data_IF_205700015811
#
_entry.id   IF_205700015811
#
_cell.length_a   1.000
_cell.length_b   1.000
_cell.length_c   1.000
_cell.angle_alpha   90.00
_cell.angle_beta   90.00
_cell.angle_gamma   90.00
#
_symmetry.space_group_name_H-M   'P 1'
#
loop_
_entity.id
_entity.type
_entity.pdbx_description
1 polymer ?
#
# COMPACT_ATOMS: atom_id res chain seq x y z
N UNK A 1 -18.37 25.45 18.25
CA UNK A 1 -16.90 24.73 17.51
C UNK A 1 -16.75 26.00 17.35
N UNK A 2 -14.89 25.80 17.50
CA UNK A 2 -13.92 26.88 17.20
C UNK A 2 -12.99 26.77 16.05
N UNK A 3 -12.85 27.69 15.08
CA UNK A 3 -12.10 27.33 13.98
C UNK A 3 -10.62 26.82 13.69
N UNK A 4 -10.34 26.35 13.49
CA UNK A 4 -8.60 26.14 13.61
C UNK A 4 -7.84 25.64 12.22
N UNK A 5 -7.07 26.37 12.11
CA UNK A 5 -5.97 26.10 11.00
C UNK A 5 -4.95 25.03 11.27
N UNK A 6 -4.53 23.86 10.75
CA UNK A 6 -3.12 23.38 10.92
C UNK A 6 -2.58 23.13 9.72
N UNK A 7 -0.86 23.12 9.78
CA UNK A 7 0.07 22.36 9.21
C UNK A 7 -0.15 21.38 8.76
N UNK A 8 -0.09 20.34 8.05
CA UNK A 8 0.16 18.99 7.86
C UNK A 8 1.56 18.36 6.88
N UNK A 9 2.67 17.94 7.40
CA UNK A 9 4.09 17.87 6.39
C UNK A 9 4.67 16.34 6.85
N UNK A 10 4.53 15.67 5.35
CA UNK A 10 4.94 14.20 5.60
C UNK A 10 6.64 14.29 4.23
N UNK A 11 7.76 13.50 4.61
CA UNK A 11 8.85 13.68 3.49
C UNK A 11 9.18 11.97 3.88
N UNK A 12 8.57 10.98 4.12
CA UNK A 12 9.17 9.63 4.06
C UNK A 12 7.70 8.81 3.21
N UNK A 13 8.43 7.72 2.64
CA UNK A 13 7.41 6.54 1.92
C UNK A 13 6.06 7.44 1.22
N UNK A 14 4.98 6.53 1.23
CA UNK A 14 4.18 7.31 0.48
C UNK A 14 3.31 8.61 1.21
N UNK A 15 3.59 9.54 0.82
CA UNK A 15 3.34 11.36 1.61
C UNK A 15 2.14 11.40 2.04
N UNK A 16 1.71 11.33 0.37
CA UNK A 16 0.18 11.74 0.24
C UNK A 16 -0.53 10.83 0.82
N UNK A 17 -0.03 9.39 1.18
CA UNK A 17 -1.39 8.68 1.80
C UNK A 17 -1.04 8.91 3.90
N UNK A 18 0.24 9.23 3.81
CA UNK A 18 0.33 9.73 5.41
C UNK A 18 -0.26 10.94 5.84
N UNK A 19 -0.51 11.94 4.62
CA UNK A 19 -1.47 13.04 4.88
C UNK A 19 -2.64 12.76 5.09
N UNK A 20 -3.24 11.80 4.03
CA UNK A 20 -4.33 11.09 4.10
C UNK A 20 -5.42 10.85 5.42
N UNK A 21 -4.32 9.90 5.82
CA UNK A 21 -4.77 9.27 6.74
C UNK A 21 -4.41 9.88 8.17
N UNK A 22 -3.73 10.75 7.96
CA UNK A 22 -3.79 11.81 9.19
C UNK A 22 -5.01 12.29 9.20
N UNK A 23 -5.79 12.79 8.11
CA UNK A 23 -6.80 13.31 8.12
C UNK A 23 -8.39 12.63 8.29
N UNK A 24 -8.16 11.35 7.96
CA UNK A 24 -9.62 10.05 8.35
C UNK A 24 -9.11 9.87 9.80
N UNK A 25 -8.11 10.10 10.35
CA UNK A 25 -8.04 9.76 11.84
C UNK A 25 -8.15 11.29 12.64
N UNK A 26 -8.13 12.24 12.61
CA UNK A 26 -8.47 13.33 12.82
C UNK A 26 -9.84 13.26 12.47
N UNK A 27 -10.69 12.83 11.40
CA UNK A 27 -12.12 13.50 11.07
C UNK A 27 -12.72 12.27 11.81
N UNK A 28 -12.48 10.98 12.29
CA UNK A 28 -13.01 9.88 13.11
C UNK A 28 -12.58 10.74 14.62
N UNK A 29 -12.31 11.71 14.89
CA UNK A 29 -12.77 12.05 16.38
C UNK A 29 -14.12 13.15 16.29
N UNK A 30 -14.96 12.49 17.31
CA UNK A 30 -16.42 13.08 17.19
C UNK A 30 -16.63 14.33 17.20
N UNK A 31 -15.46 15.24 18.61
CA UNK A 31 -15.26 16.60 18.31
C UNK A 31 -14.33 17.34 17.32
N UNK A 32 -13.97 17.02 16.71
CA UNK A 32 -13.46 17.66 15.53
C UNK A 32 -14.17 17.46 14.17
N UNK A 33 -14.62 18.43 13.07
CA UNK A 33 -14.71 18.62 12.02
C UNK A 33 -13.71 18.60 10.96
N UNK A 34 -13.65 18.14 9.95
CA UNK A 34 -12.62 18.45 8.75
C UNK A 34 -13.71 19.69 7.88
N UNK A 35 -13.14 20.70 7.66
CA UNK A 35 -14.10 21.68 6.46
C UNK A 35 -13.67 21.85 5.64
N UNK A 36 -12.02 22.13 5.25
CA UNK A 36 -11.25 22.12 4.10
C UNK A 36 -9.79 21.82 4.32
N UNK A 37 -9.35 21.47 3.07
CA UNK A 37 -8.09 21.04 2.83
C UNK A 37 -7.61 21.53 1.90
N UNK A 38 -6.24 22.10 1.87
CA UNK A 38 -5.53 23.11 1.07
C UNK A 38 -5.38 21.79 -0.52
N UNK A 39 -4.49 22.32 -1.51
CA UNK A 39 -3.81 21.65 -2.41
C UNK A 39 -2.63 21.51 -1.57
N UNK A 40 -2.35 19.80 -2.45
CA UNK A 40 -0.69 19.47 -2.10
C UNK A 40 0.39 20.39 -2.52
N UNK A 41 1.29 20.53 -1.92
CA UNK A 41 2.49 21.10 -1.75
C UNK A 41 3.95 20.86 -1.69
N UNK A 42 4.96 20.82 -2.55
CA UNK A 42 6.19 20.17 -2.24
C UNK A 42 7.21 21.65 -2.14
N UNK A 43 8.36 20.90 -1.29
CA UNK A 43 9.21 21.98 -0.81
C UNK A 43 10.07 21.16 -0.09
N UNK A 44 11.17 21.59 -0.69
CA UNK A 44 12.89 21.34 -0.26
C UNK A 44 12.83 21.03 1.42
N UNK A 45 13.26 20.65 1.76
CA UNK A 45 13.61 20.39 3.14
C UNK A 45 14.39 21.46 3.55
N UNK A 46 14.16 22.04 4.95
CA UNK A 46 14.78 22.99 5.66
C UNK A 46 15.99 22.38 6.85
N UNK A 47 17.16 22.94 6.98
CA UNK A 47 17.72 22.66 8.36
C UNK A 47 19.27 22.14 7.92
N UNK A 48 19.48 22.10 6.48
CA UNK A 48 20.67 21.57 5.96
C UNK A 48 20.80 19.94 6.22
N UNK A 49 19.94 18.84 6.85
CA UNK A 49 19.86 17.36 6.23
C UNK A 49 19.30 16.77 5.19
N UNK A 50 20.05 15.99 4.54
CA UNK A 50 19.84 15.74 3.37
C UNK A 50 18.82 14.46 3.64
N UNK A 51 17.72 15.16 3.21
CA UNK A 51 16.36 14.23 3.65
C UNK A 51 15.19 14.08 1.89
N UNK A 52 14.40 13.71 1.76
CA UNK A 52 13.41 13.66 0.89
C UNK A 52 12.68 15.03 0.77
N UNK A 53 12.26 15.49 -0.10
CA UNK A 53 11.08 16.22 -0.35
C UNK A 53 10.16 16.21 0.65
N UNK A 54 9.82 17.63 1.12
CA UNK A 54 8.37 17.60 1.85
C UNK A 54 7.10 17.73 1.12
N UNK A 55 6.56 16.87 1.20
CA UNK A 55 4.77 17.31 0.51
C UNK A 55 4.00 18.02 2.11
N UNK A 56 3.27 19.07 1.86
CA UNK A 56 3.01 19.76 2.61
C UNK A 56 1.31 20.01 2.70
N UNK A 57 -0.08 20.12 3.18
CA UNK A 57 -1.28 20.03 2.71
C UNK A 57 -1.59 21.51 4.21
N UNK A 58 -2.33 22.54 4.59
CA UNK A 58 -3.13 23.10 5.32
C UNK A 58 -4.39 22.22 5.47
N UNK A 59 -5.05 22.27 6.49
CA UNK A 59 -6.36 21.60 6.88
C UNK A 59 -7.04 22.89 7.88
N UNK A 60 -8.85 22.96 7.38
CA UNK A 60 -9.19 23.68 8.36
C UNK A 60 -10.32 22.87 9.12
N UNK A 61 -10.55 23.04 10.54
CA UNK A 61 -11.32 22.36 10.76
C UNK A 61 -12.10 23.34 12.00
N UNK A 62 -13.01 22.25 12.55
CA UNK A 62 -13.74 22.78 13.54
C UNK A 62 -13.41 21.81 14.77
N UNK A 63 -13.58 22.60 16.07
CA UNK A 63 -13.35 21.46 17.43
C UNK A 63 -14.35 21.83 18.62
N UNK A 64 -14.66 20.96 19.42
CA UNK A 64 -15.27 21.47 20.85
C UNK A 64 -13.73 21.32 21.37
N UNK A 65 -12.57 20.77 21.45
CA UNK A 65 -11.56 20.71 22.43
C UNK A 65 -10.89 22.24 23.17
N UNK A 66 -10.65 21.92 23.54
CA UNK A 66 -9.26 22.74 24.67
C UNK A 66 -7.87 22.62 23.60
N UNK A 67 -7.08 23.89 23.11
CA UNK A 67 -5.85 23.55 23.02
C UNK A 67 -4.88 22.18 23.02
N UNK A 68 -4.79 22.01 24.58
CA UNK A 68 -4.25 21.23 25.16
C UNK A 68 -4.70 19.82 24.77
N UNK A 69 -6.38 19.56 24.33
CA UNK A 69 -7.01 18.27 24.38
C UNK A 69 -6.60 18.17 22.54
N UNK A 70 -6.34 19.09 21.95
CA UNK A 70 -6.46 18.99 20.41
C UNK A 70 -4.82 18.76 20.66
N UNK A 71 -4.35 19.23 20.85
CA UNK A 71 -2.49 18.85 21.28
C UNK A 71 -2.38 17.27 21.17
N UNK A 72 -3.35 16.69 22.06
CA UNK A 72 -2.96 15.64 22.32
C UNK A 72 -3.68 14.27 21.62
N UNK A 73 -4.81 14.91 20.99
CA UNK A 73 -4.89 14.16 19.83
C UNK A 73 -4.26 13.93 18.17
N UNK A 74 -3.42 15.13 18.23
CA UNK A 74 -2.63 15.16 17.31
C UNK A 74 -1.50 14.34 17.40
N UNK A 75 -0.66 14.33 18.95
CA UNK A 75 0.56 13.79 18.82
C UNK A 75 0.13 12.06 19.04
N UNK A 76 -1.11 11.45 19.04
CA UNK A 76 -1.72 9.98 19.12
C UNK A 76 -1.99 9.86 17.82
N UNK A 77 -2.32 10.77 16.76
CA UNK A 77 -2.65 11.02 15.41
C UNK A 77 -1.20 10.21 14.87
N UNK A 78 -0.08 11.36 15.02
CA UNK A 78 1.52 11.00 15.20
C UNK A 78 1.77 10.18 15.40
N UNK A 79 1.58 9.59 16.90
CA UNK A 79 2.17 8.55 17.03
C UNK A 79 1.81 7.14 16.09
N UNK A 80 0.53 6.86 15.92
CA UNK A 80 -0.57 5.83 15.04
C UNK A 80 0.10 5.80 13.98
N UNK A 81 0.80 7.14 12.90
CA UNK A 81 1.69 6.82 12.24
C UNK A 81 3.36 6.71 11.89
N UNK A 82 3.29 6.51 13.05
CA UNK A 82 4.97 6.10 13.26
C UNK A 82 6.08 6.92 13.10
N UNK A 83 5.55 8.39 13.76
CA UNK A 83 6.57 9.17 13.25
C UNK A 83 7.44 9.13 14.43
N UNK A 84 8.71 8.98 14.56
CA UNK A 84 9.85 8.97 14.76
C UNK A 84 10.92 10.60 15.43
N UNK A 85 10.84 10.61 16.58
CA UNK A 85 11.74 11.85 16.93
C UNK A 85 13.00 11.81 17.41
N UNK A 86 14.15 11.18 16.57
CA UNK A 86 14.93 10.77 16.79
C UNK A 86 15.83 11.58 16.64
N UNK A 87 15.90 12.71 15.48
CA UNK A 87 16.59 13.88 14.98
C UNK A 87 16.37 15.13 15.16
N UNK A 88 16.40 16.04 15.49
CA UNK A 88 15.46 17.45 15.80
C UNK A 88 16.00 18.15 13.90
N UNK A 89 14.27 18.48 13.21
CA UNK A 89 14.84 18.52 11.73
C UNK A 89 14.54 17.39 11.22
N UNK A 90 14.50 16.28 11.60
CA UNK A 90 14.65 14.91 10.96
C UNK A 90 13.36 14.57 9.81
N UNK A 91 13.77 13.61 9.37
CA UNK A 91 12.60 12.97 8.32
C UNK A 91 11.02 12.22 9.14
N UNK A 92 10.59 12.35 9.18
CA UNK A 92 9.08 11.77 9.67
C UNK A 92 7.97 11.53 8.74
N UNK A 93 7.34 10.54 8.93
CA UNK A 93 6.10 9.88 7.81
C UNK A 93 5.12 10.86 8.46
N UNK A 94 4.84 12.30 9.68
CA UNK A 94 3.90 12.53 9.74
C UNK A 94 4.44 14.02 10.90
N UNK A 95 3.83 15.66 10.24
CA UNK A 95 4.32 16.78 10.97
C UNK A 95 2.64 16.85 11.24
N UNK A 96 2.25 17.50 11.95
CA UNK A 96 1.28 18.24 12.44
C UNK A 96 1.35 19.68 13.08
N UNK A 97 1.15 20.36 13.06
CA UNK A 97 1.14 21.77 13.86
C UNK A 97 -0.15 22.73 14.01
N UNK A 98 -0.48 23.37 14.93
CA UNK A 98 -1.59 24.00 15.41
C UNK A 98 -1.08 25.54 15.17
N UNK A 99 -1.75 25.91 13.85
CA UNK A 99 -1.09 27.25 13.55
C UNK A 99 -2.29 28.46 13.81
N UNK A 100 -3.11 28.31 13.61
CA UNK A 100 -3.98 29.26 14.29
C UNK A 100 -5.28 28.36 14.83
N UNK A 101 -5.64 29.37 16.13
CA UNK A 101 -7.14 29.13 16.52
C UNK A 101 -7.69 30.40 16.47
N UNK A 102 -8.55 30.13 15.61
CA UNK A 102 -9.67 31.63 15.20
C UNK A 102 -8.80 32.44 14.81
N UNK A 103 -9.39 33.77 15.51
CA UNK A 103 -8.37 35.21 15.61
C UNK A 103 -7.96 35.21 16.53
N UNK A 104 -7.70 34.33 18.00
CA UNK A 104 -6.78 34.46 19.03
C UNK A 104 -5.55 34.33 18.76
N UNK A 105 -5.16 35.69 20.05
CA UNK A 105 -3.58 35.07 20.10
C UNK A 105 -3.71 34.03 21.34
N UNK A 106 -2.77 32.70 21.73
CA UNK A 106 -2.35 32.22 22.98
C UNK A 106 -1.16 31.80 23.16
N UNK A 107 -0.67 32.32 24.33
CA UNK A 107 0.81 32.65 24.72
C UNK A 107 0.85 31.99 26.26
N UNK A 108 1.55 30.80 25.58
CA UNK A 108 1.36 30.31 27.45
C UNK A 108 2.84 29.11 27.07
N UNK A 109 3.33 28.11 28.18
CA UNK A 109 4.08 27.37 28.29
C UNK A 109 4.53 26.35 27.46
N UNK A 110 2.83 25.70 27.12
CA UNK A 110 2.58 24.58 26.27
C UNK A 110 2.37 25.25 24.58
N UNK A 111 1.85 26.04 24.20
CA UNK A 111 1.35 26.43 22.85
C UNK A 111 1.40 27.63 23.03
N UNK A 112 1.90 28.41 21.57
CA UNK A 112 2.31 29.84 21.28
C UNK A 112 0.68 29.47 19.89
N UNK A 113 0.24 30.45 19.56
CA UNK A 113 -1.00 30.36 18.91
C UNK A 113 -1.09 32.06 18.32
N UNK A 114 -0.88 32.59 17.44
CA UNK A 114 -0.20 32.16 15.72
C UNK A 114 1.23 31.23 16.13
N UNK A 115 1.25 29.78 15.62
CA UNK A 115 2.51 29.67 16.14
C UNK A 115 3.60 30.11 15.70
N UNK A 116 4.91 30.51 15.90
CA UNK A 116 5.98 31.52 16.34
C UNK A 116 6.46 31.27 15.00
N UNK A 117 6.92 30.45 14.27
CA UNK A 117 7.35 30.41 12.92
C UNK A 117 6.50 30.48 11.76
N UNK A 118 5.19 30.58 12.15
CA UNK A 118 3.99 30.72 10.85
C UNK A 118 4.28 31.57 10.15
N UNK A 119 4.61 32.92 10.43
CA UNK A 119 4.73 34.37 9.37
C UNK A 119 6.49 33.95 8.57
N UNK A 120 7.05 33.16 8.93
CA UNK A 120 8.66 32.82 8.25
C UNK A 120 8.83 31.67 7.50
N UNK A 121 7.80 31.19 7.27
CA UNK A 121 7.79 29.87 6.18
C UNK A 121 6.75 29.92 5.49
N UNK A 122 7.33 29.84 4.04
CA UNK A 122 6.37 29.38 2.88
C UNK A 122 5.63 28.15 2.81
N UNK A 123 6.58 27.02 2.97
CA UNK A 123 5.68 26.02 3.20
C UNK A 123 4.00 25.89 3.85
N UNK A 124 4.27 26.62 4.67
CA UNK A 124 2.92 26.77 5.97
C UNK A 124 1.96 28.12 5.44
N UNK A 125 2.25 28.90 4.64
CA UNK A 125 1.48 30.32 4.72
C UNK A 125 0.90 30.00 3.43
N UNK A 126 1.61 29.36 2.31
CA UNK A 126 1.04 29.10 0.88
C UNK A 126 -0.05 27.89 0.72
N UNK A 127 0.06 26.93 1.50
CA UNK A 127 -1.12 25.99 1.18
C UNK A 127 -2.29 26.96 2.19
N UNK A 128 -2.03 27.39 3.28
CA UNK A 128 -2.93 28.63 4.07
C UNK A 128 -3.92 28.94 3.42
N UNK A 129 -3.70 29.63 2.44
CA UNK A 129 -4.18 30.84 1.35
C UNK A 129 -5.09 30.25 0.61
N UNK A 130 -5.04 28.55 0.30
CA UNK A 130 -6.18 27.83 -0.26
C UNK A 130 -7.57 27.94 0.76
N UNK A 131 -7.81 28.23 1.52
CA UNK A 131 -8.31 27.55 3.12
C UNK A 131 -8.84 28.50 4.19
N UNK A 132 -7.86 29.57 3.94
CA UNK A 132 -8.31 30.88 5.10
C UNK A 132 -8.92 31.83 4.93
N UNK A 133 -9.95 32.66 6.30
CA UNK A 133 -10.77 33.13 5.66
C UNK A 133 -10.71 34.70 5.38
N UNK A 134 -11.23 34.96 4.00
CA UNK A 134 -10.14 36.30 3.55
C UNK A 134 -10.87 37.46 4.66
N UNK A 135 -11.82 37.40 4.98
CA UNK A 135 -12.51 38.55 6.02
C UNK A 135 -11.40 38.51 7.29
N UNK A 136 -10.52 37.55 7.81
CA UNK A 136 -9.79 37.57 8.84
C UNK A 136 -8.89 38.47 8.48
N UNK A 137 -8.38 39.47 9.77
CA UNK A 137 -7.07 40.30 10.02
C UNK A 137 -5.62 39.49 9.44
N UNK A 138 -5.50 38.30 9.43
CA UNK A 138 -4.59 37.58 9.45
C UNK A 138 -4.22 36.93 8.23
N UNK A 139 -5.35 37.31 7.31
CA UNK A 139 -5.31 36.99 5.58
C UNK A 139 -4.61 38.06 5.25
N UNK A 140 -4.32 39.48 5.49
CA UNK A 140 -3.86 40.58 5.06
C UNK A 140 -1.83 40.10 5.42
N UNK A 141 -1.98 39.77 6.69
CA UNK A 141 -0.49 39.82 7.07
C UNK A 141 0.02 37.95 6.31
N UNK A 142 -0.64 37.76 6.36
CA UNK A 142 -0.34 35.97 5.22
C UNK A 142 -0.31 36.35 4.12
N UNK A 143 -0.80 37.41 3.30
CA UNK A 143 -0.46 37.73 2.13
C UNK A 143 0.50 38.24 1.87
N UNK A 144 1.12 39.60 3.00
CA UNK A 144 2.12 39.94 3.42
C UNK A 144 3.05 39.34 2.85
N UNK A 145 3.41 38.82 4.08
CA UNK A 145 4.90 37.59 4.66
C UNK A 145 4.87 36.87 3.93
N UNK A 146 3.79 36.09 3.14
CA UNK A 146 4.30 35.21 1.74
C UNK A 146 4.80 36.38 0.15
N UNK A 147 4.52 38.02 0.28
CA UNK A 147 5.27 38.18 -1.04
C UNK A 147 6.69 38.79 -0.53
N UNK A 148 7.07 39.07 0.91
CA UNK A 148 7.97 39.51 1.37
C UNK A 148 9.07 38.37 1.60
N UNK A 149 8.90 36.98 1.91
CA UNK A 149 9.55 35.79 1.72
C UNK A 149 9.69 35.46 0.65
N UNK A 150 8.55 35.52 -0.43
CA UNK A 150 8.94 35.31 -2.16
C UNK A 150 10.27 36.30 -2.69
N UNK A 151 10.87 37.38 -2.18
CA UNK A 151 11.96 38.30 -2.24
C UNK A 151 12.96 38.09 -1.69
N UNK A 152 12.83 37.46 -0.24
CA UNK A 152 13.99 36.78 0.51
C UNK A 152 14.55 35.88 0.45
N UNK A 153 13.38 34.96 0.33
CA UNK A 153 14.05 33.10 0.35
C UNK A 153 13.99 32.96 -1.23
N UNK A 154 15.25 33.19 -1.75
CA UNK A 154 15.35 32.84 -3.16
C UNK A 154 15.45 31.16 -3.39
N UNK A 155 15.24 30.41 -2.73
CA UNK A 155 15.74 28.76 -2.62
C UNK A 155 14.68 28.04 -2.48
N UNK A 156 13.74 28.16 -1.35
CA UNK A 156 12.61 27.73 -0.71
C UNK A 156 11.46 27.56 -1.60
N UNK A 157 11.27 26.84 -3.24
CA UNK A 157 10.15 26.61 -4.08
C UNK A 157 9.51 25.87 -3.47
N UNK A 158 7.85 26.67 -3.53
CA UNK A 158 7.11 26.12 -2.99
C UNK A 158 6.20 25.77 -4.34
N UNK A 159 6.10 24.23 -4.89
CA UNK A 159 5.40 23.71 -5.66
C UNK A 159 4.19 22.90 -5.68
N UNK A 160 2.97 23.53 -6.28
CA UNK A 160 1.80 22.61 -5.87
C UNK A 160 1.60 21.71 -6.77
N UNK A 161 1.45 20.29 -6.07
CA UNK A 161 1.57 18.93 -6.51
C UNK A 161 0.09 18.28 -6.94
N UNK A 162 -0.26 17.91 -8.27
CA UNK A 162 -1.94 17.15 -8.22
C UNK A 162 -1.37 15.83 -7.08
N UNK A 163 -3.16 15.96 -6.73
CA UNK A 163 -3.35 14.80 -5.50
C UNK A 163 -3.21 13.60 -6.67
N UNK A 164 -3.01 12.10 -6.45
CA UNK A 164 -2.64 11.14 -6.99
C UNK A 164 -3.63 10.94 -6.61
N UNK A 165 -4.60 10.33 -7.97
CA UNK A 165 -5.94 9.58 -8.16
C UNK A 165 -5.44 7.95 -7.78
N UNK A 166 -6.68 7.88 -6.47
CA UNK A 166 -6.53 6.62 -6.19
C UNK A 166 -6.69 5.41 -7.18
N UNK A 167 -5.86 4.32 -6.83
CA UNK A 167 -5.40 3.38 -8.00
C UNK A 167 -7.00 2.83 -8.53
N UNK A 168 -7.69 2.82 -7.20
CA UNK A 168 -9.23 2.54 -8.23
C UNK A 168 -9.85 3.29 -8.82
N UNK A 169 -9.67 4.66 -8.63
CA UNK A 169 -10.02 5.70 -9.64
C UNK A 169 -9.10 5.32 -10.85
N UNK A 170 -8.36 6.08 -10.98
CA UNK A 170 -7.21 5.46 -12.48
C UNK A 170 -7.65 4.17 -12.77
N UNK A 171 -7.78 3.22 -12.28
CA UNK A 171 -8.15 2.10 -12.94
C UNK A 171 -9.36 2.41 -13.44
N UNK A 172 -10.46 2.75 -13.03
CA UNK A 172 -11.83 3.20 -13.52
C UNK A 172 -11.65 3.91 -14.75
N UNK A 173 -10.87 4.81 -15.23
CA UNK A 173 -10.74 5.83 -15.93
C UNK A 173 -9.76 5.42 -16.62
N UNK A 174 -8.53 4.73 -16.51
CA UNK A 174 -7.84 3.46 -17.93
C UNK A 174 -8.75 3.02 -18.38
N UNK A 175 -10.04 2.17 -17.94
CA UNK A 175 -10.56 1.09 -18.43
C UNK A 175 -11.87 1.77 -19.48
N UNK A 176 -12.20 2.88 -19.00
CA UNK A 176 -13.23 4.02 -19.86
C UNK A 176 -12.15 4.27 -21.10
N UNK A 177 -11.15 4.52 -21.19
CA UNK A 177 -9.94 4.99 -22.29
C UNK A 177 -10.13 3.79 -22.96
N UNK A 178 -9.59 2.59 -22.61
CA UNK A 178 -9.38 1.49 -23.36
C UNK A 178 -10.80 0.84 -24.23
N UNK A 179 -11.69 1.08 -23.59
CA UNK A 179 -13.04 0.90 -23.96
C UNK A 179 -13.42 1.51 -25.20
N UNK A 180 -13.33 2.77 -25.09
CA UNK A 180 -13.14 3.90 -26.23
C UNK A 180 -11.92 3.73 -27.29
N UNK A 181 -10.62 3.51 -27.06
CA UNK A 181 -9.47 2.98 -28.17
C UNK A 181 -9.72 1.43 -28.19
N UNK A 182 -10.53 0.17 -28.14
CA UNK A 182 -11.12 -0.66 -28.59
C UNK A 182 -12.06 -0.48 -29.69
N UNK A 183 -12.52 0.90 -30.13
CA UNK A 183 -13.87 1.17 -30.89
C UNK A 183 -15.46 0.86 -29.77
N UNK A 184 -15.20 0.43 -28.62
CA UNK A 184 -16.71 0.26 -27.77
C UNK A 184 -17.04 1.97 -27.39
N UNK A 185 -18.64 1.77 -26.71
CA UNK A 185 -19.05 2.73 -26.69
C UNK A 185 -19.14 2.89 -25.07
N UNK A 186 -18.26 3.59 -23.70
CA UNK A 186 -18.02 3.24 -22.30
C UNK A 186 -20.10 3.34 -22.03
N UNK A 187 -20.36 4.43 -22.82
CA UNK A 187 -21.88 4.59 -21.95
C UNK A 187 -23.15 3.71 -22.49
N UNK A 188 -22.61 2.66 -23.13
CA UNK A 188 -23.71 1.47 -23.38
C UNK A 188 -23.71 0.72 -22.44
N UNK A 189 -25.13 0.47 -22.03
CA UNK A 189 -25.97 -0.09 -21.01
C UNK A 189 -24.96 -1.40 -20.27
N UNK A 190 -24.46 -2.12 -21.60
CA UNK A 190 -23.90 -3.40 -20.90
C UNK A 190 -22.37 -3.20 -20.46
N UNK A 191 -21.83 -2.08 -21.12
CA UNK A 191 -20.24 -2.05 -20.14
C UNK A 191 -19.91 -0.50 -19.29
N UNK A 192 -21.65 0.12 -19.00
CA UNK A 192 -21.27 1.42 -18.60
C UNK A 192 -20.54 1.56 -16.93
N UNK A 193 -21.04 -0.08 -16.42
CA UNK A 193 -20.32 -0.37 -14.65
C UNK A 193 -19.06 -1.20 -15.43
N UNK A 194 -18.63 -1.18 -16.28
CA UNK A 194 -17.23 -2.12 -16.17
C UNK A 194 -15.92 -1.89 -15.93
N UNK A 195 -15.49 -0.30 -16.30
CA UNK A 195 -14.94 0.25 -15.50
C UNK A 195 -14.93 -0.03 -13.49
N UNK A 196 -15.95 0.09 -12.83
CA UNK A 196 -16.21 -0.20 -11.68
C UNK A 196 -15.71 -1.25 -11.48
N UNK A 197 -15.99 -2.78 -12.46
CA UNK A 197 -16.00 -3.87 -11.96
C UNK A 197 -14.25 -4.27 -12.16
N UNK A 198 -14.14 -4.12 -13.53
CA UNK A 198 -12.73 -4.39 -13.72
C UNK A 198 -11.79 -3.75 -12.32
N UNK A 199 -12.04 -2.25 -11.64
CA UNK A 199 -11.56 -2.02 -10.75
C UNK A 199 -11.51 -2.72 -9.44
N UNK A 200 -12.54 -3.56 -9.25
CA UNK A 200 -12.44 -4.51 -8.40
C UNK A 200 -12.12 -6.20 -8.70
N UNK A 201 -12.42 -5.96 -9.54
CA UNK A 201 -11.70 -7.44 -9.90
C UNK A 201 -10.30 -7.63 -10.08
N UNK A 202 -9.30 -6.44 -10.29
CA UNK A 202 -8.03 -5.85 -9.96
C UNK A 202 -7.98 -6.17 -8.97
N UNK A 203 -8.44 -5.46 -7.64
CA UNK A 203 -7.76 -5.43 -6.26
C UNK A 203 -8.16 -7.11 -5.77
N UNK A 204 -9.01 -7.83 -6.47
CA UNK A 204 -8.98 -9.17 -5.61
C UNK A 204 -7.82 -10.16 -6.42
N UNK A 205 -7.87 -10.18 -7.82
CA UNK A 205 -6.97 -10.80 -8.56
C UNK A 205 -5.44 -10.51 -8.25
N UNK A 206 -5.25 -9.34 -7.92
CA UNK A 206 -3.85 -8.86 -7.28
C UNK A 206 -3.61 -8.83 -6.07
N UNK A 207 -4.09 -9.12 -5.13
CA UNK A 207 -4.45 -9.49 -4.07
C UNK A 207 -3.15 -8.92 -3.26
N UNK A 208 -2.43 -10.12 -3.64
CA UNK A 208 -0.86 -10.01 -3.70
C UNK A 208 0.52 -9.56 -3.86
N UNK A 209 0.00 -8.78 -5.06
CA UNK A 209 0.70 -7.78 -6.12
C UNK A 209 1.88 -7.04 -4.96
N UNK A 210 1.57 -6.54 -3.81
CA UNK A 210 2.89 -5.71 -2.84
C UNK A 210 2.64 -6.49 -1.87
N UNK A 211 2.83 -7.78 -2.01
CA UNK A 211 3.38 -7.95 -1.00
C UNK A 211 4.13 -9.04 -0.74
N UNK A 212 5.03 -9.08 0.01
CA UNK A 212 6.72 -9.57 -0.03
C UNK A 212 6.65 -11.24 0.78
N UNK A 213 5.96 -11.07 2.03
CA UNK A 213 5.83 -11.97 3.12
C UNK A 213 4.54 -12.71 2.95
N UNK A 214 4.19 -14.38 2.81
CA UNK A 214 2.99 -15.11 3.38
C UNK A 214 3.22 -15.13 5.03
N UNK A 215 2.05 -14.91 5.63
CA UNK A 215 1.94 -14.26 6.80
C UNK A 215 0.92 -15.42 7.42
N UNK A 216 0.06 -15.87 6.95
CA UNK A 216 -1.04 -16.69 7.05
C UNK A 216 -1.43 -18.28 7.28
N UNK A 217 -0.14 -18.16 8.08
CA UNK A 217 -0.02 -19.71 8.40
C UNK A 217 0.28 -19.45 9.93
N UNK A 218 0.23 -21.29 10.17
CA UNK A 218 0.26 -21.83 11.73
C UNK A 218 1.24 -22.85 11.47
N UNK A 219 2.17 -23.21 12.66
CA UNK A 219 2.87 -24.49 12.74
C UNK A 219 2.64 -25.42 13.92
N UNK A 220 2.74 -26.31 13.58
CA UNK A 220 2.56 -27.07 14.98
C UNK A 220 3.78 -28.05 15.10
N UNK A 221 3.68 -28.36 16.48
CA UNK A 221 4.98 -30.02 16.60
C UNK A 221 3.68 -31.06 16.74
N UNK A 222 4.31 -31.92 16.51
CA UNK A 222 3.83 -33.59 16.45
C UNK A 222 5.36 -34.36 17.33
N UNK A 223 4.66 -35.16 17.57
CA UNK A 223 5.66 -35.69 18.64
C UNK A 223 7.39 -37.21 17.87
N UNK A 224 7.95 -36.11 17.43
CA UNK A 224 9.54 -36.74 17.39
C UNK A 224 9.19 -38.48 16.73
N UNK A 225 8.99 -38.66 15.23
CA UNK A 225 9.49 -40.03 14.83
C UNK A 225 10.29 -40.30 14.20
N UNK A 226 11.36 -41.10 14.07
CA UNK A 226 12.68 -41.46 13.62
C UNK A 226 12.26 -41.25 11.89
N UNK A 227 11.28 -41.81 11.38
CA UNK A 227 11.04 -42.07 10.04
C UNK A 227 10.18 -40.85 9.46
N UNK A 228 9.52 -39.88 9.21
CA UNK A 228 9.13 -38.70 8.44
C UNK A 228 8.19 -38.74 7.43
N UNK A 229 7.10 -39.06 7.27
CA UNK A 229 6.94 -39.48 5.83
C UNK A 229 6.39 -38.09 5.08
N UNK A 230 6.17 -38.66 3.90
CA UNK A 230 6.02 -37.21 2.60
C UNK A 230 4.35 -37.09 3.27
N UNK A 231 3.91 -35.75 3.79
CA UNK A 231 2.52 -34.90 3.22
C UNK A 231 2.38 -34.13 2.13
N UNK A 232 1.61 -34.89 1.00
CA UNK A 232 1.11 -34.45 0.05
C UNK A 232 -0.13 -33.96 -0.08
N UNK A 233 -0.73 -32.71 -0.39
CA UNK A 233 -1.78 -31.56 -0.81
C UNK A 233 -2.05 -31.77 -2.24
N UNK A 234 -2.64 -32.15 -2.88
CA UNK A 234 -2.72 -32.60 -4.54
C UNK A 234 -3.95 -31.76 -4.83
N UNK A 235 -4.46 -31.43 -6.45
CA UNK A 235 -5.07 -31.15 -6.94
C UNK A 235 -5.91 -29.58 -6.51
N UNK A 236 -4.84 -28.89 -6.22
CA UNK A 236 -4.99 -27.62 -5.32
C UNK A 236 -5.36 -26.53 -6.65
N UNK A 237 -6.33 -26.12 -6.78
CA UNK A 237 -7.16 -24.96 -7.78
C UNK A 237 -6.63 -23.99 -7.69
N UNK A 238 -5.97 -23.33 -8.83
CA UNK A 238 -5.43 -21.63 -8.56
C UNK A 238 -5.85 -20.97 -9.84
N UNK A 239 -5.91 -20.12 -9.54
CA UNK A 239 -5.84 -18.81 -10.50
C UNK A 239 -4.64 -17.69 -10.77
N UNK A 240 -4.44 -17.46 -12.07
CA UNK A 240 -2.93 -16.13 -11.59
C UNK A 240 -3.31 -15.29 -13.38
N UNK A 241 -2.59 -14.43 -13.26
CA UNK A 241 -2.85 -13.53 -14.31
C UNK A 241 -1.13 -13.61 -14.98
N UNK A 242 -1.27 -14.24 -16.36
CA UNK A 242 0.75 -13.71 -17.06
C UNK A 242 0.54 -12.68 -16.91
N UNK A 243 2.04 -12.02 -16.54
CA UNK A 243 2.78 -10.76 -16.69
C UNK A 243 2.80 -10.60 -18.23
N UNK A 244 3.33 -11.11 -19.09
CA UNK A 244 3.13 -10.18 -20.15
C UNK A 244 2.45 -10.05 -21.44
N UNK A 245 0.73 -11.04 -21.08
CA UNK A 245 -0.17 -10.28 -21.51
C UNK A 245 -1.44 -10.03 -20.88
N UNK A 246 -1.26 -9.72 -19.57
CA UNK A 246 -2.52 -10.03 -18.59
C UNK A 246 -3.63 -10.62 -18.56
N UNK A 247 -3.24 -11.85 -19.53
CA UNK A 247 -4.44 -12.74 -19.87
C UNK A 247 -4.53 -14.07 -18.01
N UNK A 248 -5.49 -14.67 -18.04
CA UNK A 248 -5.74 -15.69 -17.28
C UNK A 248 -4.37 -17.04 -17.31
N UNK A 249 -4.24 -17.59 -16.76
CA UNK A 249 -3.83 -19.10 -16.86
C UNK A 249 -3.74 -19.67 -15.14
N UNK A 250 -4.77 -20.90 -15.58
CA UNK A 250 -5.17 -21.80 -14.13
C UNK A 250 -5.22 -22.78 -14.70
N UNK A 251 -5.28 -23.64 -13.32
CA UNK A 251 -5.35 -25.07 -12.98
C UNK A 251 -5.06 -25.56 -11.89
N UNK A 252 -4.15 -26.54 -11.70
CA UNK A 252 -3.73 -27.41 -10.54
C UNK A 252 -2.36 -26.86 -9.78
N UNK A 253 -2.34 -26.95 -8.73
CA UNK A 253 -0.79 -27.00 -8.07
C UNK A 253 -0.86 -28.38 -7.42
N UNK A 254 0.47 -29.55 -6.91
CA UNK A 254 0.33 -30.25 -5.85
C UNK A 254 1.61 -30.08 -5.43
N UNK A 255 1.30 -30.17 -3.88
CA UNK A 255 2.57 -29.34 -3.00
C UNK A 255 2.85 -30.64 -2.29
N UNK A 256 3.90 -31.36 -2.10
CA UNK A 256 4.44 -32.11 -1.10
C UNK A 256 5.83 -32.30 -0.14
N UNK A 257 5.62 -32.10 1.10
CA UNK A 257 6.96 -31.82 1.79
C UNK A 257 6.91 -33.24 2.93
N UNK A 258 8.35 -33.37 3.35
CA UNK A 258 8.70 -33.81 4.41
C UNK A 258 8.88 -33.59 5.62
N UNK A 259 8.22 -33.55 6.67
CA UNK A 259 8.83 -32.91 8.12
C UNK A 259 9.99 -32.63 8.61
N UNK A 260 10.51 -32.36 9.15
CA UNK A 260 11.72 -32.18 9.77
C UNK A 260 11.61 -32.70 11.07
N UNK A 261 11.84 -33.14 12.25
CA UNK A 261 11.62 -33.11 13.69
C UNK A 261 10.17 -32.88 14.15
N UNK A 262 9.44 -33.47 13.00
CA UNK A 262 7.80 -33.65 13.53
C UNK A 262 6.86 -32.14 13.49
N UNK A 263 7.77 -31.11 12.50
CA UNK A 263 7.24 -29.78 12.26
C UNK A 263 6.39 -30.19 11.47
N UNK A 264 5.02 -29.11 11.46
CA UNK A 264 4.09 -29.18 10.18
C UNK A 264 3.17 -28.30 10.21
N UNK A 265 2.95 -28.37 9.05
CA UNK A 265 1.98 -26.92 8.24
C UNK A 265 0.44 -27.33 8.74
N UNK A 266 -0.71 -26.47 8.81
CA UNK A 266 -2.04 -26.65 8.93
C UNK A 266 -2.02 -27.02 7.43
N UNK A 267 -2.98 -27.71 7.03
CA UNK A 267 -3.24 -28.73 5.58
C UNK A 267 -3.64 -27.49 4.78
N UNK A 268 -4.99 -26.75 5.59
CA UNK A 268 -5.15 -25.70 4.88
C UNK A 268 -4.27 -24.64 4.42
N UNK A 269 -3.34 -24.42 4.53
CA UNK A 269 -2.54 -23.28 4.38
C UNK A 269 -1.87 -23.25 3.08
N UNK A 270 -1.82 -24.62 2.71
CA UNK A 270 -0.98 -25.04 1.54
C UNK A 270 -1.80 -24.26 0.66
N UNK A 271 -3.16 -24.54 0.13
CA UNK A 271 -3.84 -23.99 -0.94
C UNK A 271 -3.61 -22.31 -0.71
N UNK A 272 -3.57 -21.80 0.73
CA UNK A 272 -3.60 -20.45 1.15
C UNK A 272 -2.04 -19.61 0.27
N UNK A 273 -1.28 -20.30 0.92
CA UNK A 273 0.52 -20.26 0.20
C UNK A 273 0.36 -20.38 -1.44
N UNK A 274 -0.62 -21.16 -2.43
CA UNK A 274 -0.72 -21.20 -3.73
C UNK A 274 -1.35 -19.72 -4.16
N UNK A 275 -2.43 -19.38 -3.52
CA UNK A 275 -3.60 -18.49 -3.69
C UNK A 275 -2.19 -17.08 -3.50
N UNK A 276 -1.64 -17.10 -2.54
CA UNK A 276 -1.11 -16.09 -2.05
C UNK A 276 0.20 -16.08 -3.31
N UNK A 277 0.97 -16.88 -3.69
CA UNK A 277 2.07 -16.46 -4.96
C UNK A 277 1.06 -15.95 -6.31
N UNK A 278 -0.26 -16.82 -6.23
CA UNK A 278 -0.91 -16.79 -7.77
C UNK A 278 -1.26 -15.59 -7.86
N UNK A 279 -2.34 -14.86 -6.69
CA UNK A 279 -2.78 -13.59 -7.00
C UNK A 279 -1.74 -12.26 -7.26
N UNK A 280 -0.85 -12.22 -8.48
CA UNK A 280 0.25 -10.88 -8.93
C UNK A 280 0.41 -11.34 -9.98
N UNK A 281 0.69 -10.49 -10.80
CA UNK A 281 1.15 -10.79 -12.57
C UNK A 281 2.53 -11.40 -12.12
N UNK A 282 2.65 -13.22 -12.82
CA UNK A 282 3.44 -14.00 -12.74
C UNK A 282 3.70 -14.78 -13.95
N UNK A 283 4.69 -15.70 -13.41
CA UNK A 283 4.82 -17.00 -14.71
C UNK A 283 4.93 -18.11 -14.00
N UNK A 284 4.03 -19.18 -14.52
CA UNK A 284 3.89 -20.53 -13.99
C UNK A 284 5.32 -21.07 -13.51
N UNK A 285 6.42 -20.52 -14.18
CA UNK A 285 7.85 -21.65 -13.57
C UNK A 285 8.06 -20.42 -12.09
N UNK A 286 7.98 -19.30 -11.77
CA UNK A 286 7.94 -18.50 -10.64
C UNK A 286 6.75 -18.86 -9.69
N UNK A 287 5.65 -19.35 -9.55
CA UNK A 287 4.50 -19.82 -8.99
C UNK A 287 5.21 -21.18 -8.70
N UNK A 288 5.63 -22.35 -9.46
CA UNK A 288 6.45 -23.37 -8.81
C UNK A 288 6.94 -23.29 -7.81
N UNK A 289 8.64 -22.27 -7.83
CA UNK A 289 9.37 -22.16 -7.01
C UNK A 289 8.96 -21.92 -5.95
N UNK A 290 8.40 -20.40 -6.46
CA UNK A 290 7.71 -19.81 -4.72
C UNK A 290 6.92 -20.37 -3.89
N UNK A 291 6.43 -21.42 -4.16
CA UNK A 291 5.44 -22.18 -3.63
C UNK A 291 6.45 -22.73 -2.68
N UNK A 292 7.68 -23.95 -3.37
CA UNK A 292 8.72 -24.62 -2.52
C UNK A 292 9.31 -23.68 -1.56
N UNK A 293 10.40 -22.65 -1.98
CA UNK A 293 11.35 -21.70 -1.96
C UNK A 293 10.33 -21.37 0.07
N UNK A 294 9.35 -20.51 -0.36
CA UNK A 294 8.10 -20.13 0.89
C UNK A 294 7.97 -21.43 1.96
N UNK A 295 7.92 -22.47 1.39
CA UNK A 295 7.67 -23.79 2.12
C UNK A 295 8.47 -24.11 2.74
N UNK A 296 10.10 -24.14 1.91
CA UNK A 296 11.37 -24.37 2.86
C UNK A 296 11.51 -23.19 3.71
N UNK A 297 11.02 -22.25 3.56
CA UNK A 297 11.55 -20.79 4.65
C UNK A 297 10.36 -21.35 5.98
N UNK A 298 9.42 -21.39 5.56
CA UNK A 298 8.22 -21.57 7.12
C UNK A 298 8.61 -22.73 8.01
N UNK A 299 9.01 -23.49 7.38
CA UNK A 299 9.04 -25.16 7.77
C UNK A 299 10.48 -25.83 7.92
N UNK A 300 11.45 -25.29 7.41
CA UNK A 300 12.99 -26.30 7.02
C UNK A 300 12.50 -27.98 6.90
N UNK A 301 11.57 -28.00 6.45
CA UNK A 301 11.25 -29.53 5.83
C UNK A 301 13.04 -30.36 5.01
N UNK A 302 12.65 -31.48 5.14
CA UNK A 302 13.46 -32.43 4.72
C UNK A 302 13.75 -31.64 3.01
N UNK A 303 12.59 -31.47 2.86
CA UNK A 303 12.42 -31.52 1.27
C UNK A 303 11.39 -31.19 1.01
N UNK A 304 10.93 -30.55 -0.59
CA UNK A 304 9.73 -29.96 -0.75
C UNK A 304 9.77 -30.13 -2.47
N UNK A 305 8.40 -31.00 -2.61
CA UNK A 305 8.21 -30.79 -4.09
C UNK A 305 6.93 -30.26 -4.58
N UNK A 306 6.88 -29.91 -5.61
CA UNK A 306 5.85 -28.51 -6.75
C UNK A 306 5.44 -29.55 -7.83
N UNK A 307 4.82 -29.41 -8.31
CA UNK A 307 4.23 -29.98 -9.47
C UNK A 307 2.84 -28.82 -10.03
N UNK A 308 3.03 -27.85 -11.03
CA UNK A 308 2.22 -26.94 -11.66
C UNK A 308 1.96 -27.45 -13.06
N UNK A 309 0.28 -27.52 -12.84
CA UNK A 309 -0.30 -28.23 -14.29
C UNK A 309 -1.58 -26.74 -14.89
N UNK A 310 -0.74 -26.20 -15.95
CA UNK A 310 -1.85 -24.94 -15.89
C UNK A 310 -1.69 -24.57 -17.58
N UNK A 311 -3.44 -23.97 -17.89
CA UNK A 311 -3.88 -23.87 -19.03
C UNK A 311 -3.62 -22.23 -19.36
N UNK A 312 -2.91 -21.91 -20.32
CA UNK A 312 -2.37 -20.40 -20.82
C UNK A 312 -3.21 -19.65 -21.75
N UNK A 313 -4.41 -18.57 -21.46
CA UNK A 313 -4.95 -18.00 -22.16
C UNK A 313 -4.34 -17.44 -23.14
N UNK A 314 -3.14 -16.42 -22.90
CA UNK A 314 -2.45 -16.20 -24.06
C UNK A 314 -1.89 -17.16 -25.15
N UNK A 315 -2.13 -18.47 -24.66
CA UNK A 315 -1.59 -19.77 -25.81
C UNK A 315 -3.37 -19.99 -26.65
N UNK A 316 -3.79 -20.45 -25.88
CA UNK A 316 -5.81 -20.60 -26.63
C UNK A 316 -6.07 -19.86 -27.49
N UNK A 317 -6.37 -18.38 -26.50
CA UNK A 317 -7.18 -17.77 -26.65
C UNK A 317 -6.92 -17.11 -27.83
N UNK A 318 -5.99 -16.47 -27.89
CA UNK A 318 -4.97 -15.84 -29.13
C UNK A 318 -3.53 -16.36 -29.36
N UNK A 319 -2.99 -15.70 -30.53
CA UNK A 319 -0.84 -16.59 -31.05
C UNK A 319 -1.22 -17.55 -31.48
N UNK A 320 -0.87 -18.39 -31.11
CA UNK A 320 -0.28 -19.85 -32.00
C UNK A 320 -2.35 -20.64 -31.79
N UNK A 321 -2.92 -20.11 -30.44
CA UNK A 321 -3.98 -20.74 -30.70
C UNK A 321 -4.36 -22.22 -30.76
N UNK A 322 -3.84 -22.64 -29.47
CA UNK A 322 -3.53 -24.27 -29.33
C UNK A 322 -4.61 -24.53 -28.09
N UNK A 323 -5.68 -24.82 -28.08
CA UNK A 323 -6.67 -25.50 -27.39
C UNK A 323 -6.09 -26.68 -27.05
N UNK A 324 -6.65 -26.97 -25.79
CA UNK A 324 -6.01 -28.26 -24.71
C UNK A 324 -4.69 -28.37 -24.63
N UNK A 325 -3.21 -27.53 -25.05
CA UNK A 325 -2.22 -27.50 -24.29
C UNK A 325 -2.39 -26.98 -22.78
N UNK A 326 -1.66 -28.31 -22.23
CA UNK A 326 -1.05 -28.09 -20.74
C UNK A 326 0.34 -27.81 -20.88
N UNK A 327 0.90 -26.75 -19.92
CA UNK A 327 1.99 -26.63 -19.25
C UNK A 327 2.18 -27.22 -18.17
N UNK A 328 3.88 -27.99 -17.55
CA UNK A 328 3.98 -28.55 -16.77
C UNK A 328 5.48 -28.24 -16.21
N UNK A 329 5.48 -27.25 -15.16
CA UNK A 329 6.21 -27.13 -14.34
C UNK A 329 6.75 -27.97 -13.15
N UNK A 330 7.83 -28.15 -12.61
CA UNK A 330 8.10 -28.78 -11.30
C UNK A 330 9.14 -28.24 -10.99
N UNK A 331 9.15 -28.13 -9.66
CA UNK A 331 10.45 -28.24 -8.18
C UNK A 331 10.44 -28.65 -7.42
N UNK A 332 11.99 -29.47 -7.14
CA UNK A 332 12.39 -30.05 -6.17
C UNK A 332 13.29 -29.66 -5.44
N UNK A 333 13.35 -29.24 -3.49
CA UNK A 333 13.96 -28.53 -2.87
C UNK A 333 14.97 -30.01 -2.33
N UNK A 334 16.07 -30.20 -1.77
CA UNK A 334 16.08 -30.81 -0.11
C UNK A 334 16.18 -32.60 -0.82
N UNK A 335 15.46 -33.38 -0.23
CA UNK A 335 15.64 -35.16 -0.55
C UNK A 335 14.84 -35.51 -1.91
N UNK A 336 13.71 -34.00 -2.33
CA UNK A 336 13.36 -34.66 -3.42
C UNK A 336 14.00 -33.91 -4.59
N UNK A 337 15.33 -33.15 -4.12
CA UNK A 337 16.08 -33.22 -5.36
C UNK A 337 17.34 -33.81 -5.80
N UNK A 338 17.79 -34.44 -4.52
CA UNK A 338 18.86 -35.20 -4.49
C UNK A 338 18.46 -37.12 -4.64
N UNK A 339 17.24 -37.29 -3.95
CA UNK A 339 16.80 -38.65 -4.35
C UNK A 339 15.94 -38.79 -5.30
N UNK A 340 16.10 -39.63 -6.53
CA UNK A 340 15.31 -39.88 -7.82
C UNK A 340 14.01 -40.99 -7.09
N UNK A 341 14.26 -41.66 -6.27
CA UNK A 341 13.23 -43.13 -5.68
C UNK A 341 12.21 -41.80 -5.40
N UNK A 342 12.50 -40.73 -4.48
CA UNK A 342 11.60 -40.06 -3.75
C UNK A 342 10.61 -39.39 -4.43
N UNK A 343 11.22 -38.59 -5.86
CA UNK A 343 11.00 -37.81 -6.88
C UNK A 343 9.78 -38.67 -7.77
N UNK A 344 10.72 -40.01 -8.27
CA UNK A 344 9.13 -40.76 -8.93
C UNK A 344 8.09 -41.49 -8.07
N UNK A 345 7.85 -41.12 -6.64
CA UNK A 345 7.08 -42.18 -5.97
C UNK A 345 6.25 -40.79 -5.74
N UNK A 346 6.61 -39.24 -5.54
CA UNK A 346 6.18 -38.02 -5.58
C UNK A 346 5.12 -38.03 -7.14
N UNK A 347 6.14 -37.95 -7.98
CA UNK A 347 5.33 -38.39 -9.63
C UNK A 347 4.36 -39.36 -9.64
N UNK A 348 4.36 -40.17 -8.84
CA UNK A 348 3.60 -41.30 -9.20
C UNK A 348 2.17 -41.55 -8.97
N UNK A 349 2.18 -40.63 -7.88
CA UNK A 349 0.85 -40.70 -7.01
C UNK A 349 0.00 -39.23 -7.97
N UNK A 350 0.72 -38.67 -8.41
CA UNK A 350 0.25 -37.09 -9.15
C UNK A 350 -0.82 -37.57 -10.37
N UNK A 351 -0.88 -39.42 -11.02
CA UNK A 351 -1.17 -39.89 -12.33
C UNK A 351 -2.42 -40.18 -11.56
#
# INVERSE_FOLDING_TARGET
>A
MESIYLSLGSNIGDRQNYLKKALEHLGSESRLIIDKVSNYYETAPVGGVEQDAFLNIAAKIYTTCTPEELLNIIHKVEAKLNRSRKVHWGPRTLDIDIIFWGDRSINNEKLIIPHKETFKRLFVLIPLLDIYDKSSIFYKKIKQSITFLKQTEKEQKVIRVPEKEENTQTIKRVVKELLLAIGDDPQREGVRETPRRVAEMYQEIFSSQNQNEFQEYKVFETPKRDNSQMVLVKDISFYSMCEHHMLPFFGKAHVAYIPRNGRIIGLSKIPRLVDFVSRRLSLQEKITSDIADTLMEILDPVGVAVVVEARHMCVEMRGVKKSNSLTRTTYFTGDFNSNAQLRAEFLRVLN
#
